data_IF_878276588887
#
_entry.id   IF_878276588887
#
_cell.length_a   1.000
_cell.length_b   1.000
_cell.length_c   1.000
_cell.angle_alpha   90.00
_cell.angle_beta   90.00
_cell.angle_gamma   90.00
#
_symmetry.space_group_name_H-M   'P 1'
#
loop_
_entity.id
_entity.type
_entity.pdbx_description
1 polymer ?
#
# COMPACT_ATOMS: atom_id res chain seq x y z
N UNK A 1 -23.37 -8.16 6.33
CA UNK A 1 -23.11 -9.52 6.81
C UNK A 1 -22.68 -9.06 8.20
N UNK A 2 -22.15 -7.94 8.39
CA UNK A 2 -21.57 -7.43 9.48
C UNK A 2 -22.57 -6.98 10.33
N UNK A 3 -22.63 -6.75 11.80
CA UNK A 3 -23.40 -5.82 12.67
C UNK A 3 -25.20 -5.85 12.36
N UNK A 4 -25.69 -6.40 11.30
CA UNK A 4 -26.92 -6.41 11.20
C UNK A 4 -28.18 -6.92 12.26
N UNK A 5 -28.46 -6.13 12.86
CA UNK A 5 -29.40 -6.77 13.78
C UNK A 5 -30.77 -7.70 13.48
N UNK A 6 -30.93 -8.51 13.40
CA UNK A 6 -32.13 -9.79 13.16
C UNK A 6 -33.22 -8.90 13.30
N UNK A 7 -33.60 -8.25 11.94
CA UNK A 7 -34.75 -7.29 12.01
C UNK A 7 -35.66 -8.21 11.50
N UNK A 8 -37.22 -8.74 11.69
CA UNK A 8 -38.34 -9.05 10.97
C UNK A 8 -38.44 -8.30 9.39
N UNK A 9 -37.94 -9.42 7.97
CA UNK A 9 -38.59 -8.48 7.00
C UNK A 9 -39.76 -7.61 6.63
N UNK A 10 -39.87 -6.58 6.25
CA UNK A 10 -40.92 -5.92 6.03
C UNK A 10 -40.89 -6.28 4.57
N UNK A 11 -42.42 -6.46 3.55
CA UNK A 11 -42.53 -6.90 2.83
C UNK A 11 -42.69 -6.29 1.93
N UNK A 12 -42.28 -4.26 1.65
CA UNK A 12 -42.00 -4.05 1.03
C UNK A 12 -40.50 -3.91 0.67
N UNK A 13 -39.74 -4.05 1.41
CA UNK A 13 -38.43 -3.99 1.27
C UNK A 13 -37.51 -5.23 0.52
N UNK A 14 -38.40 -6.68 0.60
CA UNK A 14 -37.73 -7.65 -0.06
C UNK A 14 -38.51 -7.89 -1.48
N UNK A 15 -39.37 -7.47 -1.70
CA UNK A 15 -39.96 -6.69 -3.00
C UNK A 15 -39.07 -6.34 -4.00
N UNK A 16 -38.58 -5.43 -3.58
CA UNK A 16 -37.63 -3.90 -3.76
C UNK A 16 -36.29 -4.69 -3.63
N UNK A 17 -35.88 -5.24 -3.29
CA UNK A 17 -34.55 -6.49 -3.16
C UNK A 17 -34.89 -7.45 -4.04
N UNK A 18 -35.63 -8.31 -4.57
CA UNK A 18 -35.82 -9.10 -5.29
C UNK A 18 -36.16 -8.61 -6.78
N UNK A 19 -36.87 -7.48 -7.33
CA UNK A 19 -36.80 -6.51 -7.89
C UNK A 19 -35.14 -6.30 -8.94
N UNK A 20 -34.64 -5.81 -7.56
CA UNK A 20 -33.29 -5.06 -8.15
C UNK A 20 -32.16 -6.47 -8.25
N UNK A 21 -32.72 -7.86 -7.23
CA UNK A 21 -31.46 -8.63 -7.65
C UNK A 21 -31.78 -9.19 -9.37
N UNK A 22 -33.40 -9.43 -9.36
CA UNK A 22 -33.60 -9.95 -11.64
C UNK A 22 -33.03 -8.88 -12.33
N UNK A 23 -32.99 -7.62 -12.28
CA UNK A 23 -32.59 -6.78 -12.93
C UNK A 23 -30.84 -7.07 -13.06
N UNK A 24 -29.94 -7.22 -11.79
CA UNK A 24 -28.67 -7.52 -11.76
C UNK A 24 -28.45 -8.91 -12.94
N UNK A 25 -29.39 -10.26 -12.69
CA UNK A 25 -29.10 -11.56 -13.41
C UNK A 25 -29.66 -11.37 -14.50
N UNK A 26 -30.03 -10.32 -15.15
CA UNK A 26 -30.32 -10.07 -16.86
C UNK A 26 -29.70 -9.30 -17.03
N UNK A 27 -28.31 -9.37 -16.36
CA UNK A 27 -27.49 -8.04 -17.13
C UNK A 27 -25.89 -8.64 -17.15
N UNK A 28 -25.95 -9.27 -15.99
CA UNK A 28 -24.66 -10.16 -15.30
C UNK A 28 -24.10 -11.15 -16.69
N UNK A 29 -24.72 -11.92 -17.33
CA UNK A 29 -24.38 -12.88 -18.15
C UNK A 29 -23.42 -11.91 -19.57
N UNK A 30 -24.14 -11.00 -19.91
CA UNK A 30 -23.70 -10.29 -20.91
C UNK A 30 -22.49 -9.63 -21.07
N UNK A 31 -22.24 -8.89 -19.08
CA UNK A 31 -21.13 -8.63 -18.85
C UNK A 31 -20.06 -9.64 -18.81
N UNK A 32 -20.12 -10.89 -18.47
CA UNK A 32 -19.27 -11.84 -17.91
C UNK A 32 -18.79 -12.33 -19.27
N UNK A 33 -19.80 -12.36 -20.34
CA UNK A 33 -19.71 -12.70 -21.69
C UNK A 33 -18.85 -11.76 -22.22
N UNK A 34 -19.07 -10.28 -22.41
CA UNK A 34 -18.20 -9.47 -22.98
C UNK A 34 -16.84 -9.28 -22.05
N UNK A 35 -16.51 -9.40 -21.01
CA UNK A 35 -15.34 -9.78 -20.65
C UNK A 35 -14.31 -10.86 -20.89
N UNK A 36 -14.63 -11.82 -20.81
CA UNK A 36 -14.05 -13.05 -21.46
C UNK A 36 -13.68 -13.35 -22.62
N UNK A 37 -14.57 -12.64 -23.75
CA UNK A 37 -14.13 -11.74 -25.11
C UNK A 37 -13.48 -10.97 -25.81
N UNK A 38 -13.11 -10.04 -24.05
CA UNK A 38 -12.41 -8.86 -24.18
C UNK A 38 -12.78 -7.41 -25.14
N UNK A 39 -14.20 -7.66 -24.90
CA UNK A 39 -14.95 -7.17 -26.07
C UNK A 39 -15.43 -5.56 -25.21
N UNK A 40 -14.49 -4.25 -25.50
CA UNK A 40 -15.10 -3.21 -24.91
C UNK A 40 -15.41 -2.12 -25.94
N UNK A 41 -16.34 -2.55 -26.64
CA UNK A 41 -17.24 -1.53 -27.46
C UNK A 41 -17.73 -0.57 -26.47
N UNK A 42 -18.50 0.87 -27.18
CA UNK A 42 -19.36 1.31 -26.06
C UNK A 42 -20.66 1.26 -25.78
N UNK A 43 -20.99 -0.27 -26.41
CA UNK A 43 -22.23 -0.85 -25.81
C UNK A 43 -22.13 -1.43 -24.97
N UNK A 44 -21.07 -2.25 -24.54
CA UNK A 44 -19.91 -3.08 -23.54
C UNK A 44 -19.88 -2.11 -22.13
N UNK A 45 -19.39 -0.70 -22.37
CA UNK A 45 -19.35 0.17 -21.52
C UNK A 45 -20.74 0.59 -20.72
N UNK A 46 -21.25 0.92 -21.95
CA UNK A 46 -22.91 1.08 -21.29
C UNK A 46 -23.75 0.52 -20.67
N UNK A 47 -23.39 -0.96 -20.79
CA UNK A 47 -23.46 -2.48 -19.94
C UNK A 47 -23.33 -2.33 -18.58
N UNK A 48 -22.17 -1.80 -18.26
CA UNK A 48 -20.70 -1.87 -17.33
C UNK A 48 -21.64 -0.64 -16.45
N UNK A 49 -22.10 0.81 -16.94
CA UNK A 49 -22.58 1.74 -16.32
C UNK A 49 -24.33 1.30 -15.76
N UNK A 50 -25.16 0.41 -16.68
CA UNK A 50 -26.46 -0.08 -15.77
C UNK A 50 -26.39 -0.84 -14.87
N UNK A 51 -25.37 -1.59 -14.99
CA UNK A 51 -25.11 -2.67 -14.19
C UNK A 51 -24.31 -1.81 -12.53
N UNK A 52 -23.46 -0.83 -12.61
CA UNK A 52 -23.17 -0.14 -11.59
C UNK A 52 -24.08 0.91 -10.83
N UNK A 53 -25.00 1.15 -11.65
CA UNK A 53 -26.44 1.86 -11.37
C UNK A 53 -27.47 1.23 -10.48
N UNK A 54 -27.61 0.28 -11.22
CA UNK A 54 -28.63 -1.04 -10.58
C UNK A 54 -27.69 -1.43 -9.15
N UNK A 55 -26.40 -1.37 -9.11
CA UNK A 55 -25.78 -1.96 -7.27
C UNK A 55 -25.31 -0.53 -6.87
N UNK A 56 -26.31 0.23 -6.37
CA UNK A 56 -25.82 2.00 -5.50
C UNK A 56 -24.55 2.03 -4.80
N UNK A 57 -24.26 0.32 -4.21
CA UNK A 57 -22.96 0.13 -3.81
C UNK A 57 -21.47 0.60 -4.75
N UNK A 58 -21.59 0.79 -6.17
CA UNK A 58 -20.78 1.27 -7.01
C UNK A 58 -21.32 2.24 -7.72
N UNK A 59 -21.75 3.41 -7.41
CA UNK A 59 -21.91 5.43 -6.97
C UNK A 59 -20.30 5.88 -7.16
N UNK A 60 -20.10 6.88 -7.52
CA UNK A 60 -18.86 7.28 -7.67
C UNK A 60 -17.90 6.75 -6.75
N UNK A 61 -16.52 6.33 -6.48
CA UNK A 61 -15.80 5.55 -5.88
C UNK A 61 -16.31 6.14 -4.41
N UNK A 62 -15.63 7.17 -4.18
CA UNK A 62 -16.03 7.78 -3.03
C UNK A 62 -17.42 6.98 -1.87
N UNK A 63 -18.78 7.43 -2.63
CA UNK A 63 -19.67 7.01 -1.95
C UNK A 63 -20.03 5.59 -2.19
N UNK A 64 -19.62 4.55 -3.25
CA UNK A 64 -18.72 3.56 -2.84
C UNK A 64 -18.53 2.86 -1.50
N UNK A 65 -17.28 3.79 -1.21
CA UNK A 65 -16.37 3.20 0.23
C UNK A 65 -17.37 4.17 1.52
N UNK A 66 -18.02 5.07 1.02
CA UNK A 66 -18.27 5.57 2.27
C UNK A 66 -20.14 4.30 2.29
N UNK A 67 -20.30 3.41 1.55
CA UNK A 67 -21.75 2.50 2.00
C UNK A 67 -20.57 1.27 2.32
N UNK A 68 -19.45 1.08 1.72
CA UNK A 68 -18.64 -0.01 2.81
C UNK A 68 -16.98 0.37 2.18
N UNK A 69 -16.81 0.88 3.21
CA UNK A 69 -15.33 1.21 3.88
C UNK A 69 -14.24 -0.12 3.91
N UNK A 70 -14.86 -1.27 4.00
CA UNK A 70 -13.54 -2.15 3.89
C UNK A 70 -13.85 -3.11 2.61
N UNK A 71 -14.68 -2.01 1.17
CA UNK A 71 -14.64 -3.29 -0.12
C UNK A 71 -12.66 -2.89 -0.91
N UNK A 72 -12.69 -4.07 -0.35
CA UNK A 72 -11.26 -4.42 -1.24
C UNK A 72 -10.87 -4.57 -2.60
N UNK A 73 -12.13 -4.42 -3.43
CA UNK A 73 -12.38 -4.43 -4.80
C UNK A 73 -12.01 -2.86 -5.19
N UNK A 74 -13.05 -1.89 -4.20
CA UNK A 74 -12.85 -0.76 -5.07
C UNK A 74 -11.80 0.22 -4.38
N UNK A 75 -11.02 -0.58 -3.15
CA UNK A 75 -9.52 0.35 -3.09
C UNK A 75 -8.66 -0.42 -3.92
N UNK A 76 -8.53 -1.36 -4.54
CA UNK A 76 -7.80 -2.18 -5.73
C UNK A 76 -7.60 -1.09 -6.62
N UNK A 77 -9.72 -1.02 -7.59
CA UNK A 77 -9.22 -0.43 -8.47
C UNK A 77 -8.69 1.22 -8.28
N UNK A 78 -8.94 1.94 -6.91
CA UNK A 78 -9.03 3.51 -6.92
C UNK A 78 -7.75 3.19 -7.09
N UNK A 79 -6.30 2.77 -6.28
CA UNK A 79 -5.03 2.42 -6.85
C UNK A 79 -4.52 2.16 -8.16
N UNK A 80 -5.53 1.52 -8.86
CA UNK A 80 -5.01 1.45 -10.18
C UNK A 80 -5.61 2.61 -11.00
N UNK A 81 -6.71 3.20 -10.98
CA UNK A 81 -6.94 4.62 -11.08
C UNK A 81 -5.55 5.70 -10.70
N UNK A 82 -5.21 5.83 -10.12
CA UNK A 82 -3.97 6.30 -9.54
C UNK A 82 -3.37 6.41 -10.53
N UNK A 83 -2.80 5.20 -10.18
CA UNK A 83 -1.41 4.49 -10.88
C UNK A 83 -1.14 5.21 -12.92
N UNK A 84 -2.89 5.30 -12.99
CA UNK A 84 -2.85 5.88 -14.58
C UNK A 84 -2.70 7.23 -14.48
N UNK A 85 -3.00 7.63 -13.51
CA UNK A 85 -2.75 9.26 -13.49
C UNK A 85 -4.17 10.27 -13.83
N UNK A 86 -5.39 9.31 -13.73
CA UNK A 86 -6.63 10.01 -14.01
C UNK A 86 -7.10 11.16 -12.80
N UNK A 87 -6.30 11.09 -11.85
CA UNK A 87 -6.75 11.96 -10.99
C UNK A 87 -5.81 13.08 -9.98
N UNK A 88 -6.68 13.96 -9.54
CA UNK A 88 -5.53 15.20 -8.90
C UNK A 88 -5.11 14.45 -7.89
N UNK A 89 -3.73 14.74 -7.46
CA UNK A 89 -3.30 14.79 -6.05
C UNK A 89 -4.40 15.10 -4.78
N UNK A 90 -4.05 16.35 -5.14
CA UNK A 90 -4.39 17.39 -3.95
C UNK A 90 -6.43 16.70 -3.26
N UNK A 91 -6.68 16.34 -4.65
CA UNK A 91 -8.31 15.79 -3.75
C UNK A 91 -8.12 14.48 -3.68
N UNK A 92 -7.51 13.63 -4.34
CA UNK A 92 -7.24 12.64 -3.81
C UNK A 92 -6.43 12.48 -2.25
N UNK A 93 -5.72 13.60 -1.84
CA UNK A 93 -5.22 13.35 -0.53
C UNK A 93 -6.12 13.71 0.73
N UNK A 94 -7.01 14.86 0.24
CA UNK A 94 -8.37 15.29 0.98
C UNK A 94 -9.32 14.00 1.04
N UNK A 95 -9.71 13.84 0.42
CA UNK A 95 -10.52 12.24 0.94
C UNK A 95 -10.07 11.57 1.20
N UNK A 96 -8.68 10.89 1.07
CA UNK A 96 -8.16 9.99 2.32
C UNK A 96 -8.01 10.43 3.66
N UNK A 97 -7.87 11.90 4.14
CA UNK A 97 -7.82 12.50 4.89
C UNK A 97 -9.14 12.60 5.53
N UNK A 98 -10.05 12.39 4.90
CA UNK A 98 -11.83 12.44 5.20
C UNK A 98 -12.23 11.14 5.57
N UNK A 99 -11.43 9.95 4.63
CA UNK A 99 -11.68 8.73 5.54
C UNK A 99 -10.73 8.35 6.71
N UNK A 100 -9.84 8.61 6.97
CA UNK A 100 -9.07 8.44 8.16
C UNK A 100 -9.86 9.29 9.34
N UNK A 101 -10.44 10.60 9.14
CA UNK A 101 -10.92 11.43 10.28
C UNK A 101 -12.42 10.68 10.63
N UNK A 102 -12.94 9.80 10.21
CA UNK A 102 -14.00 9.18 10.23
C UNK A 102 -13.95 7.86 10.54
N UNK A 103 -13.24 7.40 10.21
CA UNK A 103 -12.38 5.56 10.33
C UNK A 103 -11.33 6.24 10.60
N UNK A 104 -10.51 5.96 11.90
CA UNK A 104 -9.03 6.10 12.13
C UNK A 104 -8.52 4.53 12.05
N UNK A 105 -8.73 3.62 11.87
CA UNK A 105 -8.91 2.53 11.83
C UNK A 105 -8.86 1.07 10.47
N UNK A 106 -9.24 2.84 9.50
CA UNK A 106 -9.34 2.20 7.76
C UNK A 106 -7.88 2.04 7.54
N UNK A 107 -7.74 0.96 7.39
CA UNK A 107 -6.42 0.71 7.24
C UNK A 107 -5.79 0.26 5.59
N UNK A 108 -7.45 0.35 4.81
CA UNK A 108 -7.33 0.71 3.54
C UNK A 108 -7.04 2.29 2.84
N UNK A 109 -7.46 2.98 3.92
CA UNK A 109 -7.28 4.53 3.18
C UNK A 109 -5.31 4.85 3.32
N UNK A 110 -5.32 4.12 5.01
CA UNK A 110 -4.02 4.10 5.29
C UNK A 110 -2.73 3.53 3.99
N UNK A 111 -2.65 2.49 3.61
CA UNK A 111 -2.31 1.79 2.62
C UNK A 111 -2.70 2.71 1.34
N UNK A 112 -3.67 3.23 0.86
CA UNK A 112 -4.23 3.82 -0.26
C UNK A 112 -3.02 5.14 0.01
N UNK A 113 -3.07 5.84 0.95
CA UNK A 113 -2.52 7.31 1.24
C UNK A 113 -0.56 6.55 0.99
N UNK A 114 -0.41 5.44 1.42
CA UNK A 114 0.90 5.07 1.40
C UNK A 114 1.80 5.23 0.21
N UNK A 115 0.95 4.24 -0.86
CA UNK A 115 1.28 4.14 -2.14
C UNK A 115 0.94 5.18 -2.86
N UNK A 116 0.23 5.95 -2.82
CA UNK A 116 -0.15 7.24 -3.72
C UNK A 116 1.43 7.93 -2.91
N UNK A 117 1.33 8.59 -2.05
CA UNK A 117 2.94 9.41 -1.72
C UNK A 117 4.39 8.82 -2.23
N UNK A 118 4.34 7.27 -2.11
CA UNK A 118 5.38 6.51 -3.13
C UNK A 118 5.33 6.61 -3.83
N UNK A 119 4.50 7.01 -4.66
CA UNK A 119 4.50 6.88 -6.29
C UNK A 119 4.82 8.56 -6.26
N UNK A 120 4.54 9.36 -5.85
CA UNK A 120 4.77 10.73 -5.96
C UNK A 120 6.38 11.40 -5.72
N UNK A 121 6.76 10.75 -4.51
CA UNK A 121 8.44 11.13 -4.05
C UNK A 121 8.58 9.75 -5.30
N UNK A 122 8.51 9.40 -5.69
CA UNK A 122 9.55 8.37 -7.23
C UNK A 122 9.20 9.28 -8.43
N UNK A 123 8.42 10.07 -8.61
CA UNK A 123 8.26 10.47 -9.51
C UNK A 123 8.92 12.29 -10.21
N UNK A 124 8.88 12.70 -8.75
CA UNK A 124 9.65 13.96 -8.17
C UNK A 124 9.21 15.18 -9.13
N UNK A 125 7.73 15.09 -9.18
CA UNK A 125 6.46 16.07 -10.18
C UNK A 125 6.94 17.30 -9.90
N UNK A 126 6.95 18.28 -10.47
CA UNK A 126 7.55 19.65 -10.23
C UNK A 126 5.88 19.90 -9.95
N UNK A 127 5.97 21.08 -8.48
CA UNK A 127 4.83 21.45 -8.21
C UNK A 127 4.34 21.01 -6.81
N UNK A 128 4.62 19.39 -6.51
CA UNK A 128 4.50 18.73 -5.04
C UNK A 128 5.67 19.59 -3.91
N UNK A 129 5.30 19.53 -2.68
CA UNK A 129 5.96 20.13 -1.47
C UNK A 129 7.66 19.17 -1.20
N UNK A 130 8.41 19.59 -0.73
CA UNK A 130 9.42 18.86 -1.00
C UNK A 130 8.90 17.42 0.07
N UNK A 131 10.07 16.77 -0.52
CA UNK A 131 9.94 15.14 0.47
C UNK A 131 9.75 15.45 1.98
N UNK A 132 10.69 16.10 2.59
CA UNK A 132 11.06 16.79 3.94
C UNK A 132 9.53 17.12 4.62
N UNK A 133 8.97 18.19 3.70
CA UNK A 133 7.78 19.14 4.05
C UNK A 133 6.68 17.78 4.55
N UNK A 134 6.66 16.97 3.82
CA UNK A 134 5.62 16.02 3.12
C UNK A 134 5.68 15.12 4.37
N UNK A 135 6.78 14.50 4.34
CA UNK A 135 6.97 13.82 5.53
C UNK A 135 6.78 14.48 7.27
N UNK A 136 6.75 15.48 7.20
CA UNK A 136 6.76 16.53 8.59
C UNK A 136 5.15 16.00 8.69
N UNK A 137 4.58 16.53 7.64
CA UNK A 137 2.75 16.60 7.43
C UNK A 137 2.64 14.73 8.13
N UNK A 138 2.98 14.01 7.30
CA UNK A 138 2.71 12.42 7.58
C UNK A 138 2.91 12.21 9.00
N UNK A 139 3.88 12.47 9.54
CA UNK A 139 4.65 12.11 10.66
C UNK A 139 3.38 12.83 11.88
N UNK A 140 3.21 14.36 11.52
CA UNK A 140 2.05 14.34 12.33
C UNK A 140 0.55 14.13 12.30
N UNK A 141 0.37 13.52 11.30
CA UNK A 141 -1.01 12.78 11.18
C UNK A 141 -1.27 11.40 11.22
N UNK A 142 -0.09 10.80 10.89
CA UNK A 142 0.07 9.37 12.05
C UNK A 142 -0.03 9.48 13.52
N UNK A 143 1.17 10.64 14.37
CA UNK A 143 0.80 11.09 15.22
C UNK A 143 -0.65 11.50 16.17
N UNK A 144 -1.31 12.16 15.21
CA UNK A 144 -2.32 12.38 15.75
C UNK A 144 -3.45 11.04 16.38
N UNK A 145 -3.68 10.37 14.89
CA UNK A 145 -3.86 8.75 14.97
C UNK A 145 -3.67 8.06 15.99
N UNK A 146 -2.52 7.88 16.08
CA UNK A 146 -2.00 6.66 17.50
C UNK A 146 -2.38 7.24 18.72
N UNK A 147 -2.41 9.24 19.24
CA UNK A 147 -3.12 9.26 20.47
C UNK A 147 -4.27 9.23 20.51
N UNK A 148 -5.02 8.92 19.48
CA UNK A 148 -6.53 8.51 19.42
C UNK A 148 -7.13 7.56 19.44
N UNK A 149 -6.17 6.74 19.22
CA UNK A 149 -6.22 5.00 19.33
C UNK A 149 -5.06 4.22 19.19
N UNK A 150 -4.47 3.89 20.28
CA UNK A 150 -3.07 3.18 20.63
C UNK A 150 -2.97 1.72 20.08
N UNK A 151 -4.32 1.27 19.77
CA UNK A 151 -4.42 -0.43 19.50
C UNK A 151 -4.96 -0.40 17.97
N UNK A 152 -4.79 0.72 17.53
CA UNK A 152 -5.24 0.54 15.90
C UNK A 152 -3.85 0.33 15.35
N UNK A 153 -3.64 -1.02 15.04
CA UNK A 153 -2.46 -1.17 14.07
C UNK A 153 -2.24 -0.17 12.95
N UNK A 154 -3.32 -0.12 12.28
CA UNK A 154 -3.24 0.50 10.90
C UNK A 154 -2.62 1.64 11.18
N UNK A 155 -2.46 2.83 11.93
CA UNK A 155 -1.56 3.71 12.33
C UNK A 155 0.21 3.03 12.41
N UNK A 156 0.34 2.19 13.59
CA UNK A 156 1.50 1.74 13.09
C UNK A 156 2.05 1.12 12.28
N UNK A 157 1.28 0.49 11.42
CA UNK A 157 1.82 0.13 9.79
C UNK A 157 2.69 1.45 9.06
N UNK A 158 1.43 2.41 9.40
CA UNK A 158 2.10 3.34 8.05
C UNK A 158 2.89 4.50 8.72
N UNK A 159 3.25 4.20 10.27
CA UNK A 159 4.40 4.70 11.02
C UNK A 159 5.93 3.93 10.37
N UNK A 160 5.42 3.05 10.55
CA UNK A 160 6.74 1.71 10.24
C UNK A 160 6.88 2.12 8.75
N UNK A 161 6.10 2.50 7.63
CA UNK A 161 6.51 2.41 6.37
C UNK A 161 7.18 3.80 6.46
N UNK A 162 6.22 5.07 7.13
CA UNK A 162 7.03 6.44 6.93
C UNK A 162 8.71 6.64 7.58
N UNK A 163 8.88 5.46 8.53
CA UNK A 163 10.35 5.55 9.14
C UNK A 163 11.23 4.56 8.21
N UNK A 164 10.89 3.70 7.40
CA UNK A 164 11.84 3.26 6.14
C UNK A 164 11.98 4.27 4.98
N UNK A 165 10.50 5.14 4.34
CA UNK A 165 11.20 6.68 3.93
C UNK A 165 11.92 7.79 4.30
N UNK A 166 12.61 7.50 5.70
CA UNK A 166 13.21 8.44 6.28
C UNK A 166 14.93 7.49 6.36
N UNK A 167 14.54 6.48 6.42
CA UNK A 167 15.87 5.45 6.44
C UNK A 167 16.69 5.78 5.75
N UNK A 168 17.76 6.50 5.47
CA UNK A 168 19.53 6.30 4.73
C UNK A 168 19.70 5.05 4.77
N UNK A 169 19.92 4.70 3.60
CA UNK A 169 20.89 3.44 3.64
C UNK A 169 22.37 3.70 3.21
N UNK A 170 22.01 4.53 4.24
CA UNK A 170 23.68 4.86 4.50
C UNK A 170 24.43 3.87 5.34
N UNK A 171 23.42 3.07 6.70
CA UNK A 171 24.29 1.91 7.12
C UNK A 171 24.78 0.96 6.25
N UNK A 172 25.75 0.64 6.08
CA UNK A 172 26.57 -0.69 5.69
C UNK A 172 25.28 -1.63 6.81
N UNK A 173 24.51 -2.77 6.28
CA UNK A 173 23.86 -3.59 6.82
C UNK A 173 24.58 -4.46 7.09
N UNK A 174 25.27 -4.80 8.18
CA UNK A 174 26.51 -5.84 9.34
C UNK A 174 25.55 -6.90 8.31
N UNK A 175 25.74 -7.68 7.19
CA UNK A 175 25.05 -9.37 6.70
C UNK A 175 25.41 -10.02 7.49
N UNK A 176 26.59 -10.37 8.24
CA UNK A 176 27.26 -11.31 8.81
C UNK A 176 28.50 -10.29 9.36
N UNK A 177 29.03 -11.49 10.79
CA UNK A 177 29.98 -11.31 11.72
C UNK A 177 30.84 -12.46 11.64
N UNK A 178 31.73 -12.98 10.55
CA UNK A 178 32.63 -14.19 11.06
C UNK A 178 33.70 -13.66 10.60
N UNK A 179 34.64 -14.47 11.60
CA UNK A 179 34.34 -15.47 12.82
C UNK A 179 33.75 -14.31 13.77
N UNK A 180 33.30 -14.88 14.84
CA UNK A 180 32.23 -14.20 15.62
C UNK A 180 33.47 -13.66 16.95
N UNK A 181 33.13 -12.63 17.55
CA UNK A 181 33.70 -12.33 18.79
C UNK A 181 34.41 -12.99 19.38
N UNK A 182 36.02 -12.72 19.34
CA UNK A 182 36.35 -13.71 20.57
C UNK A 182 36.85 -15.17 19.88
N UNK A 183 36.31 -15.45 18.56
CA UNK A 183 36.95 -16.29 18.06
C UNK A 183 39.19 -16.43 17.56
N UNK A 184 39.37 -17.59 17.54
CA UNK A 184 40.84 -17.48 17.14
C UNK A 184 41.13 -18.22 15.85
N UNK A 185 41.49 -16.96 15.13
CA UNK A 185 42.19 -17.49 13.39
C UNK A 185 43.06 -18.10 13.63
N UNK A 186 43.08 -19.40 12.79
CA UNK A 186 44.74 -20.04 12.81
C UNK A 186 44.97 -20.04 11.28
N UNK A 187 46.04 -19.26 10.85
CA UNK A 187 46.39 -19.51 9.20
C UNK A 187 47.46 -20.87 9.27
N UNK A 188 47.11 -21.76 8.26
CA UNK A 188 47.83 -22.83 7.89
C UNK A 188 49.23 -22.39 7.50
N UNK A 189 49.32 -21.13 6.59
CA UNK A 189 50.51 -20.40 5.95
C UNK A 189 50.64 -18.94 6.33
N UNK A 190 51.80 -18.61 6.20
CA UNK A 190 52.24 -16.75 6.29
C UNK A 190 51.50 -16.07 4.97
N UNK A 191 51.14 -15.31 5.13
CA UNK A 191 50.22 -14.33 4.40
C UNK A 191 50.63 -13.51 4.54
N UNK A 192 50.48 -12.17 3.10
CA UNK A 192 50.31 -10.65 3.15
C UNK A 192 49.39 -10.23 4.03
N UNK A 193 50.16 -9.15 4.59
CA UNK A 193 49.16 -8.19 5.48
C UNK A 193 49.00 -8.76 7.13
N UNK A 194 49.07 -9.79 7.37
CA UNK A 194 48.98 -10.37 8.84
C UNK A 194 50.09 -10.84 10.05
N UNK A 195 50.40 -9.57 10.51
CA UNK A 195 51.43 -10.25 11.71
C UNK A 195 50.73 -10.86 13.60
N UNK A 196 51.78 -10.96 13.84
CA UNK A 196 51.59 -11.56 15.36
C UNK A 196 50.43 -10.82 16.24
N UNK A 197 50.36 -8.91 15.76
CA UNK A 197 49.46 -8.92 16.54
C UNK A 197 48.31 -7.79 15.51
N UNK A 198 48.69 -7.82 13.99
CA UNK A 198 47.80 -6.52 13.55
C UNK A 198 47.14 -7.93 12.35
N UNK A 199 45.95 -7.19 11.82
CA UNK A 199 45.30 -7.61 10.50
C UNK A 199 45.20 -6.59 9.82
N UNK A 200 45.87 -6.25 8.55
CA UNK A 200 45.05 -5.06 8.04
C UNK A 200 43.99 -5.57 6.49
N UNK A 201 42.92 -4.96 6.63
CA UNK A 201 41.85 -5.36 5.51
C UNK A 201 41.84 -4.18 4.74
N UNK A 202 42.12 -4.52 3.63
CA UNK A 202 41.58 -3.23 2.71
C UNK A 202 39.92 -3.38 2.26
N UNK A 203 39.48 -2.41 2.92
CA UNK A 203 37.38 -2.67 3.19
C UNK A 203 37.29 -2.07 1.64
N UNK A 204 37.02 -3.18 1.13
CA UNK A 204 36.10 -3.00 -0.64
C UNK A 204 34.78 -2.93 -0.23
N UNK A 205 33.97 -2.20 -0.53
CA UNK A 205 32.64 -2.17 -0.89
C UNK A 205 32.33 -3.29 -1.53
N UNK A 206 32.94 -4.11 -2.26
CA UNK A 206 32.45 -5.32 -3.20
C UNK A 206 31.71 -6.31 -2.58
N UNK A 207 30.31 -6.33 -2.86
CA UNK A 207 29.71 -7.48 -2.38
C UNK A 207 29.87 -8.68 -2.87
N UNK A 208 30.65 -8.54 -4.13
CA UNK A 208 30.75 -9.87 -5.17
C UNK A 208 32.03 -10.85 -5.38
N UNK A 209 33.15 -9.92 -3.98
CA UNK A 209 34.30 -10.60 -4.15
C UNK A 209 34.75 -10.96 -2.96
N UNK A 210 34.96 -12.60 -2.93
CA UNK A 210 35.49 -13.39 -1.79
C UNK A 210 36.74 -12.59 -1.23
N UNK A 211 37.52 -13.00 -0.13
CA UNK A 211 38.54 -12.42 0.41
C UNK A 211 39.69 -13.20 0.43
N UNK A 212 40.33 -12.82 -0.56
CA UNK A 212 41.64 -13.51 -1.37
C UNK A 212 42.44 -13.44 -0.44
N UNK A 213 43.28 -13.90 0.44
CA UNK A 213 44.79 -13.87 1.16
C UNK A 213 45.63 -14.59 0.21
N UNK A 214 46.85 -13.71 0.14
CA UNK A 214 47.90 -14.33 -0.90
C UNK A 214 48.67 -14.64 -0.09
N UNK A 215 49.50 -15.95 -0.22
CA UNK A 215 50.72 -16.39 0.33
C UNK A 215 51.99 -15.73 0.26
N UNK A 216 52.97 -15.43 1.24
CA UNK A 216 54.25 -14.75 1.17
C UNK A 216 55.46 -15.95 0.14
#
# INVERSE_FOLDING_TARGET
>A
MHDRPRKAPKLGDEAASAAKAEKLRALQPQLLSNHRHIIYTKEAVELSTKLLEINHEFTPLENALRQNFSSYGAWHHRKWVLSKGFCSIDKELRLLEKFQSTDPRNFHAWNCRSVLLSNLMKKNVEGFSKRDEVLTREHELVRQALFTDEDDQSGWFYRLWLLEQTAKAKCPLLVSSWPAYGSDLILIQAVEGVSSSTVTVESGFNLNQDLIWKPL
#
